data_IF_803438030838
#
_entry.id   IF_803438030838
#
_cell.length_a   1.000
_cell.length_b   1.000
_cell.length_c   1.000
_cell.angle_alpha   90.00
_cell.angle_beta   90.00
_cell.angle_gamma   90.00
#
_symmetry.space_group_name_H-M   'P 1'
#
loop_
_entity.id
_entity.type
_entity.pdbx_description
1 polymer ?
#
# COMPACT_ATOMS: atom_id res chain seq x y z
N UNK A 1 11.07 19.62 -22.04
CA UNK A 1 10.10 18.60 -21.46
C UNK A 1 9.26 19.34 -20.41
N UNK A 2 7.89 19.64 -20.76
CA UNK A 2 7.06 20.34 -19.52
C UNK A 2 6.79 19.73 -18.51
N UNK A 3 7.39 19.83 -17.35
CA UNK A 3 7.15 19.12 -15.94
C UNK A 3 5.87 20.04 -15.91
N UNK A 4 4.71 18.57 -15.84
CA UNK A 4 3.81 18.24 -15.32
C UNK A 4 3.82 18.82 -14.03
N UNK A 5 3.72 20.17 -13.54
CA UNK A 5 3.50 20.96 -11.68
C UNK A 5 2.13 20.25 -11.71
N UNK A 6 1.79 18.93 -11.36
CA UNK A 6 0.80 18.46 -10.26
C UNK A 6 0.78 19.64 -9.63
N UNK A 7 -1.01 19.52 -9.66
CA UNK A 7 -1.60 20.33 -8.90
C UNK A 7 -1.57 20.78 -7.45
N UNK A 8 -0.93 19.93 -6.70
CA UNK A 8 -1.12 19.11 -5.25
C UNK A 8 0.26 18.50 -4.97
N UNK A 9 0.73 18.81 -4.24
CA UNK A 9 1.65 17.73 -3.42
C UNK A 9 1.56 17.19 -1.95
N UNK A 10 1.70 15.69 -2.38
CA UNK A 10 1.70 14.88 -1.06
C UNK A 10 2.30 14.85 0.35
N UNK A 11 1.72 14.85 1.31
CA UNK A 11 2.74 15.62 2.36
C UNK A 11 4.27 15.26 2.22
N UNK A 12 4.99 14.57 2.61
CA UNK A 12 6.50 14.47 2.12
C UNK A 12 7.12 15.41 1.30
N UNK A 13 6.53 15.74 0.54
CA UNK A 13 7.01 16.30 -0.27
C UNK A 13 6.87 17.88 -0.55
N UNK A 14 5.90 18.17 0.84
CA UNK A 14 5.69 19.44 1.50
C UNK A 14 6.91 19.49 2.77
N UNK A 15 6.71 18.52 3.05
CA UNK A 15 7.91 18.80 4.33
C UNK A 15 9.14 18.34 4.52
N UNK A 16 9.89 17.61 3.11
CA UNK A 16 10.85 17.68 2.43
C UNK A 16 10.95 17.73 1.25
N UNK A 17 10.90 18.73 0.58
CA UNK A 17 10.33 18.76 -0.80
C UNK A 17 11.85 18.72 -1.73
N UNK A 18 13.22 19.01 -1.07
CA UNK A 18 14.74 18.15 -1.83
C UNK A 18 14.49 16.85 -2.41
N UNK A 19 14.46 16.83 -3.80
CA UNK A 19 14.89 15.62 -4.22
C UNK A 19 16.26 15.13 -4.57
N UNK A 20 16.57 13.94 -3.37
CA UNK A 20 17.50 13.23 -3.62
C UNK A 20 17.02 11.74 -3.23
N UNK A 21 18.46 10.79 -4.15
CA UNK A 21 17.97 9.53 -4.56
C UNK A 21 18.25 8.88 -2.63
N UNK A 22 18.90 9.43 -2.40
CA UNK A 22 18.95 9.14 -0.66
C UNK A 22 17.64 9.24 0.83
N UNK A 23 16.67 10.75 0.21
CA UNK A 23 15.29 10.79 0.19
C UNK A 23 14.69 9.87 0.12
N UNK A 24 14.44 9.93 -1.12
CA UNK A 24 13.78 8.63 -1.91
C UNK A 24 13.91 7.29 -1.21
N UNK A 25 14.93 6.73 -1.33
CA UNK A 25 15.18 5.18 -0.70
C UNK A 25 15.15 5.30 0.74
N UNK A 26 15.33 6.71 1.58
CA UNK A 26 14.60 6.33 3.28
C UNK A 26 12.75 6.79 3.20
N UNK A 27 12.46 7.25 2.15
CA UNK A 27 11.29 7.00 2.55
C UNK A 27 10.33 5.68 1.94
N UNK A 28 10.79 5.67 0.83
CA UNK A 28 10.75 4.16 0.79
C UNK A 28 10.47 2.93 1.67
N UNK A 29 11.90 2.89 2.26
CA UNK A 29 12.24 2.05 3.12
C UNK A 29 11.14 2.15 4.39
N UNK A 30 11.26 3.79 4.98
CA UNK A 30 10.26 4.42 6.15
C UNK A 30 9.24 3.43 5.98
N UNK A 31 8.53 3.84 4.88
CA UNK A 31 6.80 3.68 4.03
C UNK A 31 6.95 1.91 4.25
N UNK A 32 8.05 0.92 3.66
CA UNK A 32 7.48 -0.98 3.63
C UNK A 32 8.01 -0.62 5.44
N UNK A 33 8.75 -0.17 6.25
CA UNK A 33 8.49 -0.36 7.48
C UNK A 33 7.04 -0.35 8.39
N UNK A 34 6.78 0.89 7.96
CA UNK A 34 5.15 1.40 8.50
C UNK A 34 4.19 0.38 8.02
N UNK A 35 4.20 -0.24 7.05
CA UNK A 35 3.10 -1.30 6.68
C UNK A 35 3.83 -2.56 7.40
N UNK A 36 5.13 -3.12 7.32
CA UNK A 36 5.47 -3.99 8.14
C UNK A 36 4.25 -3.74 9.58
N UNK A 37 4.55 -2.92 9.65
CA UNK A 37 4.07 -2.67 11.39
C UNK A 37 2.60 -3.06 11.81
N UNK A 38 1.86 -2.22 10.78
CA UNK A 38 0.55 -2.18 10.65
C UNK A 38 0.06 -3.26 10.55
N UNK A 39 0.71 -4.23 9.79
CA UNK A 39 0.59 -5.98 9.67
C UNK A 39 0.56 -6.06 10.58
N UNK A 40 1.32 -6.44 11.78
CA UNK A 40 1.55 -7.03 13.07
C UNK A 40 -0.05 -6.91 13.51
N UNK A 41 -1.31 -6.06 13.64
CA UNK A 41 -2.29 -6.38 13.64
C UNK A 41 -3.03 -6.65 13.10
N UNK A 42 -3.15 -8.28 13.10
CA UNK A 42 -3.87 -8.98 12.38
C UNK A 42 -5.05 -10.01 13.10
N UNK A 43 -6.40 -9.80 13.20
CA UNK A 43 -7.08 -10.51 13.71
C UNK A 43 -7.34 -11.67 12.92
N UNK A 44 -6.86 -12.90 13.32
CA UNK A 44 -8.11 -14.00 12.20
C UNK A 44 -9.07 -14.14 11.98
N UNK A 45 -9.64 -14.74 11.60
CA UNK A 45 -11.25 -14.90 11.46
C UNK A 45 -11.68 -16.04 11.13
N UNK A 46 -12.60 -16.91 11.76
CA UNK A 46 -12.58 -18.01 11.85
C UNK A 46 -13.41 -19.21 10.54
N UNK A 47 -14.20 -18.18 9.46
CA UNK A 47 -14.73 -18.53 8.46
C UNK A 47 -13.62 -18.16 6.94
N UNK A 48 -12.66 -17.70 7.42
CA UNK A 48 -11.87 -17.00 5.79
C UNK A 48 -10.39 -17.08 5.92
N UNK A 49 -9.31 -17.55 5.50
CA UNK A 49 -8.51 -17.57 5.60
C UNK A 49 -7.22 -16.51 5.44
N UNK A 50 -8.08 -15.07 5.05
CA UNK A 50 -7.67 -13.90 5.07
C UNK A 50 -8.18 -12.76 6.31
N UNK A 51 -6.95 -12.76 7.58
CA UNK A 51 -7.18 -12.11 8.61
C UNK A 51 -7.84 -10.74 8.40
N UNK A 52 -8.13 -10.14 9.13
CA UNK A 52 -8.43 -8.26 9.07
C UNK A 52 -6.93 -8.07 9.79
N UNK A 53 -6.48 -6.77 8.90
CA UNK A 53 -5.12 -6.38 9.34
C UNK A 53 -5.28 -5.52 9.33
N UNK A 54 -4.13 -4.28 9.97
CA UNK A 54 -4.16 -3.16 9.90
C UNK A 54 -3.33 -2.43 8.70
N UNK A 55 -2.86 -3.93 7.63
CA UNK A 55 -2.13 -3.66 6.10
C UNK A 55 -2.95 -2.75 5.53
N UNK A 56 -4.10 -2.69 5.35
CA UNK A 56 -4.53 -1.95 4.82
C UNK A 56 -4.71 -0.59 4.89
N UNK A 57 -4.95 -0.05 5.87
CA UNK A 57 -4.85 1.15 6.35
C UNK A 57 -3.24 1.74 6.05
N UNK A 58 -2.35 1.35 6.51
CA UNK A 58 -1.14 1.25 6.41
C UNK A 58 -1.09 1.61 4.89
N UNK A 59 -1.15 0.69 3.61
CA UNK A 59 -1.02 0.48 2.36
C UNK A 59 -1.24 2.27 1.86
N UNK A 60 -2.29 2.15 2.21
CA UNK A 60 -3.58 3.53 1.78
C UNK A 60 -2.95 5.49 2.41
N UNK A 61 -2.41 4.89 3.48
CA UNK A 61 -1.97 5.93 4.19
C UNK A 61 -0.72 6.28 3.93
N UNK A 62 0.63 5.70 3.31
CA UNK A 62 1.56 5.71 2.55
C UNK A 62 1.23 6.29 1.25
N UNK A 63 0.28 5.42 0.71
CA UNK A 63 0.46 6.41 -0.74
C UNK A 63 -0.22 7.97 -0.52
N UNK A 64 -1.06 7.95 0.18
CA UNK A 64 -1.19 9.12 0.52
C UNK A 64 -0.33 10.51 0.70
N UNK A 65 0.47 9.97 1.97
CA UNK A 65 1.73 10.83 2.69
C UNK A 65 2.82 10.54 1.43
N UNK A 66 3.15 9.69 0.38
CA UNK A 66 4.32 9.86 -0.37
C UNK A 66 3.95 9.84 -1.41
N UNK A 67 2.56 9.96 -2.14
CA UNK A 67 2.49 10.18 -3.66
C UNK A 67 2.14 8.55 -4.19
N UNK A 68 1.98 9.24 -5.62
CA UNK A 68 1.65 8.07 -6.44
C UNK A 68 3.21 6.81 -6.50
N UNK A 69 4.08 7.78 -6.79
CA UNK A 69 5.51 7.39 -7.02
C UNK A 69 6.20 6.27 -6.11
N UNK A 70 6.06 6.77 -5.10
CA UNK A 70 6.80 6.51 -3.92
C UNK A 70 6.07 5.73 -2.93
N UNK A 71 4.87 5.85 -3.10
CA UNK A 71 3.77 4.97 -2.32
C UNK A 71 4.01 4.12 -3.14
N UNK A 72 3.81 3.43 -4.42
CA UNK A 72 4.17 2.23 -5.61
C UNK A 72 5.56 1.71 -5.02
N UNK A 73 6.26 2.46 -4.80
CA UNK A 73 7.43 1.59 -5.00
C UNK A 73 7.89 1.28 -3.06
N UNK A 74 7.53 1.94 -2.49
CA UNK A 74 7.34 1.53 -0.76
C UNK A 74 6.78 0.43 -1.17
N UNK A 75 5.38 0.03 -1.14
CA UNK A 75 5.06 -1.03 -1.14
C UNK A 75 5.61 -2.03 -2.49
N UNK A 76 5.99 -1.50 -3.50
CA UNK A 76 6.70 -2.90 -3.89
C UNK A 76 7.92 -3.52 -3.25
N UNK A 77 8.71 -2.68 -2.44
CA UNK A 77 9.74 -2.80 -1.43
C UNK A 77 9.24 -3.46 -0.40
N UNK A 78 8.21 -3.32 0.27
CA UNK A 78 7.37 -4.07 0.86
C UNK A 78 7.57 -5.77 0.30
N UNK A 79 6.68 -6.19 -0.26
CA UNK A 79 6.62 -7.38 -1.01
C UNK A 79 7.54 -8.01 -1.32
N UNK A 80 9.17 -7.05 -2.08
CA UNK A 80 10.33 -7.89 -2.02
C UNK A 80 10.70 -8.40 -0.57
N UNK A 81 10.82 -7.57 0.24
CA UNK A 81 11.09 -7.74 1.81
C UNK A 81 10.42 -9.14 2.60
N UNK A 82 9.13 -9.04 2.10
CA UNK A 82 8.58 -10.41 2.55
C UNK A 82 8.93 -11.61 1.62
N UNK A 83 8.93 -11.37 0.28
CA UNK A 83 9.31 -12.64 -0.65
C UNK A 83 10.22 -13.16 -0.80
N UNK A 84 11.69 -12.16 0.17
CA UNK A 84 13.22 -13.02 0.73
C UNK A 84 12.40 -13.75 1.69
N UNK A 85 11.36 -13.64 2.69
CA UNK A 85 11.42 -14.22 3.83
C UNK A 85 11.32 -13.42 5.06
N UNK A 86 11.81 -11.97 4.79
CA UNK A 86 11.64 -11.51 5.94
C UNK A 86 10.10 -11.49 6.64
N UNK A 87 10.15 -11.57 7.99
CA UNK A 87 8.69 -11.23 8.45
C UNK A 87 7.96 -10.34 8.76
N UNK A 88 7.51 -9.41 7.57
CA UNK A 88 7.15 -8.75 7.51
C UNK A 88 5.58 -8.51 6.65
N UNK A 89 4.86 -9.49 6.91
CA UNK A 89 3.66 -10.17 6.10
C UNK A 89 2.71 -9.87 7.78
N UNK A 90 1.22 -10.05 7.99
CA UNK A 90 0.33 -10.43 8.38
C UNK A 90 0.98 -11.56 9.72
N UNK A 91 1.09 -10.76 10.79
CA UNK A 91 1.21 -12.25 11.85
C UNK A 91 2.58 -12.36 11.75
N UNK A 92 3.90 -11.61 11.42
CA UNK A 92 5.19 -12.01 11.38
C UNK A 92 5.34 -13.00 10.57
N UNK A 93 4.47 -13.14 9.44
CA UNK A 93 5.18 -14.27 8.54
C UNK A 93 5.59 -13.64 7.13
N UNK A 94 5.82 -14.79 6.36
CA UNK A 94 7.05 -14.07 4.96
C UNK A 94 7.22 -14.78 3.77
N UNK A 95 8.00 -14.73 3.00
CA UNK A 95 8.24 -15.96 1.80
C UNK A 95 6.98 -15.63 0.47
N UNK A 96 7.88 -16.45 -0.70
CA UNK A 96 6.67 -16.80 -1.64
C UNK A 96 5.46 -17.28 -1.28
N UNK A 97 5.80 -18.31 -0.55
CA UNK A 97 4.55 -19.00 -0.18
C UNK A 97 3.06 -18.43 0.03
N UNK A 98 3.78 -17.73 0.95
CA UNK A 98 2.28 -16.24 1.38
C UNK A 98 2.06 -15.82 0.18
N UNK A 99 2.78 -15.11 -0.49
CA UNK A 99 2.50 -14.30 -2.03
C UNK A 99 1.44 -15.44 -2.69
N UNK A 100 2.13 -16.64 -2.76
CA UNK A 100 1.01 -17.48 -3.87
C UNK A 100 -0.16 -17.80 -2.89
N UNK A 101 0.08 -17.94 -1.66
CA UNK A 101 -1.65 -18.31 -0.32
C UNK A 101 -3.08 -17.31 -1.21
N UNK A 102 -3.73 -17.28 -0.40
CA UNK A 102 -5.03 -16.90 -0.41
C UNK A 102 -5.10 -15.71 0.09
N UNK A 103 -3.99 -14.51 0.21
CA UNK A 103 -3.87 -13.34 0.12
C UNK A 103 -3.03 -12.89 -0.34
N UNK A 104 -2.77 -13.53 -1.54
CA UNK A 104 -1.62 -13.35 -2.66
C UNK A 104 -2.22 -12.54 -3.18
N UNK A 105 -3.39 -12.06 -3.83
CA UNK A 105 -4.14 -10.92 -4.79
C UNK A 105 -4.08 -9.56 -4.17
N UNK A 106 -4.44 -9.86 -2.77
CA UNK A 106 -4.24 -8.47 -1.75
C UNK A 106 -3.11 -8.14 -1.70
N UNK A 107 -1.85 -8.58 -1.61
CA UNK A 107 -0.15 -8.19 -1.41
C UNK A 107 -0.10 -7.90 -2.46
N UNK A 108 -0.47 -8.23 -3.70
CA UNK A 108 -0.17 -7.99 -5.10
C UNK A 108 -0.63 -6.87 -5.43
N UNK A 109 -1.70 -6.44 -4.97
CA UNK A 109 -2.58 -5.17 -5.23
C UNK A 109 -2.24 -4.25 -4.29
N UNK A 110 -1.68 -4.61 -3.63
CA UNK A 110 -0.84 -2.98 -2.33
C UNK A 110 -0.42 -2.24 -3.14
N UNK A 111 0.86 -2.41 -4.18
CA UNK A 111 1.66 -0.98 -5.04
C UNK A 111 0.60 -0.42 -5.50
N UNK A 112 -0.21 -0.92 -6.58
CA UNK A 112 -1.37 -0.63 -7.21
C UNK A 112 -2.34 0.27 -6.41
N UNK A 113 -2.97 0.32 -5.33
CA UNK A 113 -3.61 0.90 -4.09
C UNK A 113 -3.07 1.96 -4.02
N UNK A 114 -1.96 1.89 -3.68
CA UNK A 114 -0.98 3.13 -2.54
C UNK A 114 -0.58 4.04 -4.01
N UNK A 115 -0.17 3.24 -5.33
CA UNK A 115 -0.29 4.52 -6.49
C UNK A 115 -1.60 5.04 -6.54
N UNK A 116 -2.82 4.38 -6.46
CA UNK A 116 -3.99 4.81 -7.05
C UNK A 116 -4.24 6.13 -5.47
N UNK A 117 -4.31 5.85 -4.58
CA UNK A 117 -4.44 6.67 -3.41
C UNK A 117 -3.48 7.71 -3.90
N UNK A 118 -2.05 7.84 -4.28
CA UNK A 118 -1.06 8.87 -4.24
C UNK A 118 -1.55 9.82 -5.53
N UNK A 119 -2.00 8.97 -6.74
CA UNK A 119 -2.27 9.55 -7.58
C UNK A 119 -3.52 10.52 -7.58
N UNK A 120 -4.59 9.83 -6.54
CA UNK A 120 -5.12 11.16 -6.33
C UNK A 120 -5.54 12.31 -5.43
N UNK A 121 -4.80 11.89 -4.52
CA UNK A 121 -4.07 12.98 -3.80
C UNK A 121 -3.14 14.17 -4.39
N UNK A 122 -2.29 13.66 -5.62
CA UNK A 122 -1.53 14.53 -6.53
C UNK A 122 -2.40 15.25 -7.33
N UNK A 123 -3.67 14.85 -8.13
CA UNK A 123 -4.58 14.86 -8.76
C UNK A 123 -5.30 15.93 -8.61
N UNK A 124 -6.10 16.04 -7.53
CA UNK A 124 -7.53 15.83 -7.15
C UNK A 124 -7.47 16.63 -5.80
N UNK A 125 -6.43 16.44 -5.06
CA UNK A 125 -5.70 16.98 -3.59
C UNK A 125 -7.25 16.27 -2.44
N UNK A 126 -7.33 15.20 -2.71
CA UNK A 126 -8.19 14.60 -1.96
C UNK A 126 -7.93 14.48 0.05
N UNK A 127 -7.12 14.63 0.33
CA UNK A 127 -6.02 14.64 1.10
C UNK A 127 -6.57 15.54 2.08
N UNK A 128 -6.66 17.23 1.16
CA UNK A 128 -6.81 18.13 1.89
C UNK A 128 -8.14 18.36 2.73
N UNK A 129 -9.57 17.49 2.40
CA UNK A 129 -10.69 17.40 3.52
C UNK A 129 -11.12 16.42 3.37
N UNK A 130 -12.17 16.01 4.77
CA UNK A 130 -12.48 14.78 5.57
C UNK A 130 -12.86 13.46 4.27
N UNK A 131 -13.74 14.52 3.43
CA UNK A 131 -14.65 13.68 2.34
C UNK A 131 -13.67 13.23 1.60
N UNK A 132 -12.54 14.09 1.10
CA UNK A 132 -11.74 13.67 0.22
C UNK A 132 -10.82 12.23 0.37
N UNK A 133 -10.42 12.51 1.62
CA UNK A 133 -9.46 11.19 2.42
C UNK A 133 -10.13 10.36 2.04
N UNK A 134 -11.61 10.67 2.69
CA UNK A 134 -12.44 9.09 2.70
C UNK A 134 -12.58 8.36 1.65
N UNK A 135 -12.74 9.53 0.29
CA UNK A 135 -13.24 8.92 -0.85
C UNK A 135 -12.09 8.06 -1.70
N UNK A 136 -10.73 9.07 -1.79
CA UNK A 136 -9.56 8.58 -2.02
C UNK A 136 -9.22 7.24 -1.29
N UNK A 137 -9.33 6.94 -0.33
CA UNK A 137 -9.11 5.43 0.60
C UNK A 137 -10.41 4.45 0.24
N UNK A 138 -11.28 4.51 0.02
CA UNK A 138 -12.66 4.41 -0.60
C UNK A 138 -11.87 3.16 -1.74
N UNK A 139 -11.62 4.38 -3.15
CA UNK A 139 -11.30 4.07 -3.66
C UNK A 139 -10.09 3.00 -3.84
N UNK A 140 -8.80 3.41 -3.14
CA UNK A 140 -7.81 2.31 -2.75
C UNK A 140 -8.37 1.00 -2.54
N UNK A 141 -9.08 1.07 -1.29
CA UNK A 141 -9.53 -0.50 -0.94
C UNK A 141 -10.98 -0.91 -1.88
N UNK A 142 -11.54 -0.32 -2.64
CA UNK A 142 -12.25 -1.11 -3.76
C UNK A 142 -11.15 -1.90 -4.87
N UNK A 143 -10.13 -1.35 -4.82
CA UNK A 143 -9.04 -1.84 -6.04
C UNK A 143 -8.26 -3.09 -5.05
N UNK A 144 -8.30 -3.17 -3.86
CA UNK A 144 -7.60 -4.18 -2.94
C UNK A 144 -8.81 -5.68 -3.37
N UNK A 145 -9.98 -4.96 -3.36
CA UNK A 145 -10.84 -6.64 -3.57
C UNK A 145 -11.26 -6.26 -4.41
N UNK A 146 -11.11 -5.72 -5.74
CA UNK A 146 -11.38 -5.79 -6.84
C UNK A 146 -10.05 -6.83 -7.47
N UNK A 147 -9.13 -6.96 -7.16
CA UNK A 147 -7.69 -8.00 -7.20
C UNK A 147 -7.75 -8.81 -6.05
N UNK A 148 -7.96 -9.01 -4.92
CA UNK A 148 -7.85 -9.81 -4.08
C UNK A 148 -8.83 -10.73 -3.82
N UNK A 149 -10.06 -10.60 -3.69
CA UNK A 149 -11.55 -11.49 -4.05
C UNK A 149 -11.53 -12.54 -5.29
N UNK A 150 -11.25 -12.06 -6.44
CA UNK A 150 -11.21 -13.13 -7.55
C UNK A 150 -9.81 -13.68 -7.58
N UNK A 151 -8.68 -13.08 -6.53
CA UNK A 151 -7.56 -14.35 -6.52
C UNK A 151 -8.10 -15.33 -5.36
N UNK A 152 -8.45 -14.92 -4.28
CA UNK A 152 -8.93 -15.49 -2.86
C UNK A 152 -10.18 -16.46 -3.68
N UNK A 153 -11.16 -16.15 -4.69
CA UNK A 153 -12.09 -17.10 -5.03
C UNK A 153 -11.34 -18.39 -5.87
N UNK A 154 -10.16 -17.73 -6.50
CA UNK A 154 -9.54 -18.70 -7.76
C UNK A 154 -8.87 -19.68 -6.82
N UNK A 155 -7.94 -19.41 -5.46
CA UNK A 155 -7.62 -19.92 -4.91
C UNK A 155 -8.52 -21.04 -3.85
N UNK A 156 -9.61 -20.67 -3.03
CA UNK A 156 -10.65 -21.75 -2.84
C UNK A 156 -11.34 -22.55 -3.88
N UNK A 157 -11.40 -22.36 -5.00
CA UNK A 157 -11.83 -23.45 -5.92
C UNK A 157 -10.57 -24.57 -6.67
N UNK A 158 -9.74 -23.86 -6.63
CA UNK A 158 -8.30 -24.35 -7.41
C UNK A 158 -7.77 -25.61 -5.72
#
# INVERSE_FOLDING_TARGET
>A
MKTEVLPYTPLMKTIWPQRTLSRDLLLILVGSLFVALTAQIALPLPFTPVPITGQTLGVLLVGAALGSRLGFLALLAYLLEGAMGLPVFAGGTGGIAKILGPTGGFLLAFPLAAGLVGLLVERFGLDRGFFGTLLAMLLGNALLYLVGLPWLAAWLMG
#
